data_IF_953331847658
#
_entry.id   IF_953331847658
#
_cell.length_a   1.000
_cell.length_b   1.000
_cell.length_c   1.000
_cell.angle_alpha   90.00
_cell.angle_beta   90.00
_cell.angle_gamma   90.00
#
_symmetry.space_group_name_H-M   'P 1'
#
loop_
_entity.id
_entity.type
_entity.pdbx_description
1 polymer ?
#
# COMPACT_ATOMS: atom_id res chain seq x y z
N UNK A 1 5.98 20.38 -7.67
CA UNK A 1 5.74 19.02 -8.31
C UNK A 1 5.06 18.02 -7.65
N UNK A 2 5.55 16.80 -7.03
CA UNK A 2 4.89 15.84 -6.55
C UNK A 2 3.19 15.93 -6.06
N UNK A 3 3.20 16.71 -5.01
CA UNK A 3 1.79 17.40 -4.53
C UNK A 3 0.59 17.64 -5.51
N UNK A 4 0.38 18.38 -6.50
CA UNK A 4 0.05 18.56 -7.78
C UNK A 4 -0.16 17.17 -8.62
N UNK A 5 1.10 16.29 -8.79
CA UNK A 5 1.21 15.08 -8.90
C UNK A 5 -0.33 13.78 -8.66
N UNK A 6 0.05 13.96 -7.20
CA UNK A 6 -0.68 13.19 -6.33
C UNK A 6 -2.43 13.48 -6.10
N UNK A 7 -2.78 14.53 -6.44
CA UNK A 7 -3.60 15.68 -6.25
C UNK A 7 -4.51 14.81 -7.57
N UNK A 8 -3.62 15.44 -8.88
CA UNK A 8 -4.63 14.83 -10.02
C UNK A 8 -4.70 13.39 -9.91
N UNK A 9 -3.43 12.55 -9.75
CA UNK A 9 -3.62 11.00 -9.61
C UNK A 9 -4.74 10.24 -9.32
N UNK A 10 -5.11 10.81 -7.38
CA UNK A 10 -6.01 10.46 -6.91
C UNK A 10 -7.73 10.70 -7.29
N UNK A 11 -7.63 11.72 -7.91
CA UNK A 11 -8.86 12.22 -8.35
C UNK A 11 -9.37 11.48 -9.57
N UNK A 12 -8.29 11.10 -10.74
CA UNK A 12 -8.43 10.60 -11.86
C UNK A 12 -8.81 9.12 -11.77
N UNK A 13 -8.07 8.44 -10.85
CA UNK A 13 -7.65 6.89 -10.59
C UNK A 13 -9.40 6.46 -9.64
N UNK A 14 -10.30 7.48 -8.67
CA UNK A 14 -11.53 7.86 -8.65
C UNK A 14 -12.29 7.74 -9.59
N UNK A 15 -12.11 8.73 -10.54
CA UNK A 15 -13.14 8.69 -11.69
C UNK A 15 -13.13 7.63 -12.59
N UNK A 16 -12.12 7.12 -13.06
CA UNK A 16 -12.16 5.54 -13.82
C UNK A 16 -12.75 4.53 -12.72
N UNK A 17 -13.34 4.49 -11.49
CA UNK A 17 -13.69 3.86 -10.68
C UNK A 17 -12.72 2.55 -10.08
N UNK A 18 -11.63 3.19 -10.02
CA UNK A 18 -10.54 1.81 -9.21
C UNK A 18 -10.30 2.99 -7.50
N UNK A 19 -10.41 1.74 -6.51
CA UNK A 19 -10.12 2.25 -5.47
C UNK A 19 -8.90 3.13 -4.80
N UNK A 20 -9.19 4.12 -4.84
CA UNK A 20 -7.84 4.98 -4.32
C UNK A 20 -8.16 5.71 -2.95
N UNK A 21 -7.26 6.41 -2.48
CA UNK A 21 -7.32 7.49 -1.79
C UNK A 21 -7.93 8.67 -2.61
N UNK A 22 -8.20 10.49 -2.27
CA UNK A 22 -8.85 10.94 -2.56
C UNK A 22 -7.83 12.33 -2.04
N UNK A 23 -8.43 13.34 -3.14
CA UNK A 23 -6.88 14.39 -2.62
C UNK A 23 -8.23 15.63 -2.54
N UNK A 24 -8.49 16.19 -1.20
CA UNK A 24 -9.52 17.63 -0.97
C UNK A 24 -8.95 18.55 -1.51
N UNK A 25 -7.57 19.03 -1.22
CA UNK A 25 -6.97 20.62 -1.70
C UNK A 25 -5.63 20.14 -1.56
N UNK A 26 -5.13 21.19 -2.28
CA UNK A 26 -3.36 21.46 -2.41
C UNK A 26 -2.68 22.84 -2.38
N UNK A 27 -1.91 23.14 -1.42
CA UNK A 27 -1.63 24.79 -1.08
C UNK A 27 -0.50 24.55 -1.15
N UNK A 28 0.19 25.75 -1.88
CA UNK A 28 1.44 26.13 -1.78
C UNK A 28 2.01 26.91 -1.03
N UNK A 29 3.37 27.10 -0.65
CA UNK A 29 4.02 28.12 0.09
C UNK A 29 5.03 28.99 -0.54
N UNK A 30 5.49 30.00 0.30
CA UNK A 30 6.40 30.59 -0.28
C UNK A 30 8.05 29.68 0.47
N UNK A 31 7.32 28.90 1.09
CA UNK A 31 8.81 27.80 2.19
C UNK A 31 9.43 27.03 0.70
N UNK A 32 10.52 27.24 1.24
CA UNK A 32 11.13 26.12 -0.54
C UNK A 32 12.27 25.20 0.37
N UNK A 33 12.15 24.09 -0.43
CA UNK A 33 12.70 23.08 0.28
C UNK A 33 13.69 22.59 -1.12
N UNK A 34 14.98 22.35 -0.47
CA UNK A 34 16.23 21.25 -1.98
C UNK A 34 15.29 19.98 -2.14
N UNK A 35 15.44 19.66 -3.03
CA UNK A 35 15.16 18.48 -4.02
C UNK A 35 15.91 17.95 -5.17
N UNK A 36 16.09 16.95 -5.28
CA UNK A 36 16.33 16.41 -6.51
C UNK A 36 15.83 15.18 -7.03
N UNK A 37 15.17 15.45 -8.01
CA UNK A 37 13.35 15.09 -8.13
C UNK A 37 13.76 13.94 -9.02
N UNK A 38 14.70 13.71 -10.21
CA UNK A 38 15.37 13.07 -11.29
C UNK A 38 16.42 12.05 -10.72
N UNK A 39 16.98 11.87 -9.53
CA UNK A 39 17.97 11.46 -8.45
C UNK A 39 19.25 11.91 -9.79
N UNK A 40 19.27 12.90 -10.10
CA UNK A 40 20.55 13.09 -11.18
C UNK A 40 21.70 13.89 -11.36
N UNK A 41 21.72 14.08 -9.69
CA UNK A 41 23.03 14.89 -9.03
C UNK A 41 22.15 16.32 -9.03
N UNK A 42 21.43 16.63 -9.78
CA UNK A 42 21.21 18.40 -9.93
C UNK A 42 20.03 19.02 -9.14
N UNK A 43 20.25 19.15 -7.80
CA UNK A 43 19.15 19.61 -6.92
C UNK A 43 19.06 20.77 -6.77
N UNK A 44 17.55 20.94 -6.83
CA UNK A 44 16.92 22.33 -7.12
C UNK A 44 16.03 22.30 -5.82
N UNK A 45 16.04 23.98 -5.72
CA UNK A 45 14.82 24.89 -4.51
C UNK A 45 13.69 24.53 -5.36
N UNK A 46 12.52 23.98 -4.85
CA UNK A 46 11.22 23.95 -4.83
C UNK A 46 10.12 24.45 -3.71
N UNK A 47 9.53 24.32 -4.04
CA UNK A 47 8.45 25.29 -3.45
C UNK A 47 7.40 24.07 -2.49
N UNK A 48 7.72 24.61 -1.07
CA UNK A 48 6.86 23.66 -0.62
C UNK A 48 5.20 23.37 -0.78
N UNK A 49 4.72 22.17 -1.07
CA UNK A 49 3.16 22.29 -1.86
C UNK A 49 2.71 20.93 -0.91
N UNK A 50 1.37 21.46 -0.19
CA UNK A 50 0.29 20.23 1.26
C UNK A 50 -0.61 19.61 -0.09
N UNK A 51 -0.64 18.82 0.78
CA UNK A 51 -1.86 18.47 0.09
C UNK A 51 -2.84 17.45 0.93
N UNK A 52 -4.15 17.96 1.15
CA UNK A 52 -5.15 16.71 1.60
C UNK A 52 -5.49 15.80 1.50
N UNK A 53 -4.64 14.69 1.87
CA UNK A 53 -5.28 13.29 1.48
C UNK A 53 -6.66 12.74 2.30
N UNK A 54 -7.68 12.06 2.25
CA UNK A 54 -8.42 11.84 2.61
C UNK A 54 -9.24 10.07 2.23
N UNK A 55 -9.28 9.51 3.27
CA UNK A 55 -8.97 8.02 3.30
C UNK A 55 -10.37 7.54 4.21
N UNK A 56 -10.87 6.25 4.12
CA UNK A 56 -11.94 6.04 5.22
C UNK A 56 -10.56 5.46 6.46
N UNK A 57 -9.01 5.28 6.19
CA UNK A 57 -7.82 4.67 7.15
C UNK A 57 -7.01 4.59 5.87
N UNK A 58 -5.87 5.14 6.88
CA UNK A 58 -4.17 5.40 6.27
C UNK A 58 -3.32 3.50 6.58
N UNK A 59 -4.34 3.16 7.69
CA UNK A 59 -3.96 1.46 7.62
C UNK A 59 -3.23 1.36 6.53
N UNK A 60 -1.70 0.45 6.13
CA UNK A 60 -1.51 -0.27 5.36
C UNK A 60 -0.65 -1.59 5.87
N UNK A 61 -0.29 -2.38 5.12
CA UNK A 61 0.13 -3.80 6.05
C UNK A 61 1.76 -3.30 6.31
N UNK A 62 2.36 -2.42 6.29
CA UNK A 62 3.21 -2.23 6.97
C UNK A 62 3.31 -1.67 8.09
N UNK A 63 2.21 -1.06 8.36
CA UNK A 63 1.90 -0.95 10.11
C UNK A 63 1.71 -2.16 10.71
N UNK A 64 1.11 -3.04 10.14
CA UNK A 64 1.06 -4.61 10.90
C UNK A 64 3.08 -5.10 10.98
N UNK A 65 3.86 -4.11 10.27
CA UNK A 65 5.05 -5.00 9.90
C UNK A 65 6.01 -4.19 11.21
N UNK A 66 6.01 -3.05 11.74
CA UNK A 66 6.68 -2.37 12.80
C UNK A 66 6.31 -3.75 14.26
N UNK A 67 5.49 -4.36 14.03
CA UNK A 67 5.55 -5.91 15.14
C UNK A 67 6.51 -6.75 15.07
N UNK A 68 7.12 -6.89 13.26
CA UNK A 68 7.56 -8.08 13.30
C UNK A 68 9.01 -8.14 14.07
N UNK A 69 9.39 -9.20 14.49
CA UNK A 69 11.14 -9.25 14.91
C UNK A 69 12.07 -9.46 14.18
N UNK A 70 13.29 -9.43 14.43
CA UNK A 70 14.00 -9.25 13.76
C UNK A 70 14.30 -10.41 12.61
N UNK A 71 14.52 -9.45 11.51
CA UNK A 71 14.53 -10.51 10.25
C UNK A 71 15.89 -10.88 9.78
N UNK A 72 15.79 -12.40 9.67
CA UNK A 72 17.05 -13.05 9.55
C UNK A 72 18.10 -12.69 8.67
N UNK A 73 17.85 -11.94 7.80
CA UNK A 73 18.75 -11.36 6.70
C UNK A 73 19.18 -10.07 7.48
N UNK A 74 18.53 -8.77 7.49
CA UNK A 74 19.28 -7.43 7.52
C UNK A 74 19.57 -7.20 9.11
N UNK A 75 18.52 -8.51 10.04
CA UNK A 75 19.18 -7.58 11.76
C UNK A 75 18.12 -6.83 12.02
N UNK A 76 16.87 -6.20 10.77
CA UNK A 76 16.31 -4.91 11.05
C UNK A 76 15.01 -5.86 11.66
N UNK A 77 14.70 -5.00 13.04
CA UNK A 77 13.29 -5.70 13.63
C UNK A 77 12.57 -3.99 13.79
N UNK A 78 10.79 -4.48 13.86
CA UNK A 78 10.25 -3.49 13.97
C UNK A 78 10.28 -2.36 14.98
N UNK A 79 10.19 -0.99 15.03
CA UNK A 79 10.29 -0.55 16.35
C UNK A 79 9.53 -0.71 17.32
N UNK A 80 8.33 -1.30 17.20
CA UNK A 80 6.96 -1.92 18.04
C UNK A 80 7.32 -3.59 18.42
N UNK A 81 8.67 -4.29 18.15
CA UNK A 81 8.79 -5.53 18.59
C UNK A 81 8.33 -6.09 19.76
N UNK A 82 7.43 -7.11 20.45
CA UNK A 82 6.99 -7.41 21.67
C UNK A 82 5.54 -6.54 22.06
N UNK A 83 5.26 -5.72 21.48
CA UNK A 83 3.98 -5.35 21.68
C UNK A 83 2.90 -5.69 20.90
N UNK A 84 2.45 -6.83 20.64
CA UNK A 84 1.38 -7.63 20.53
C UNK A 84 -0.01 -7.59 21.06
N UNK A 85 0.06 -6.92 22.38
CA UNK A 85 -0.92 -6.38 22.21
C UNK A 85 -1.79 -5.42 21.56
N UNK A 86 -1.25 -4.11 20.77
CA UNK A 86 -1.48 -2.78 20.35
C UNK A 86 -1.49 -3.44 18.94
N UNK A 87 -0.86 -4.64 18.57
CA UNK A 87 -1.29 -5.27 17.12
C UNK A 87 -2.10 -5.98 17.13
N UNK A 88 -2.75 -6.48 18.02
CA UNK A 88 -4.03 -7.57 18.05
C UNK A 88 -5.33 -6.75 18.03
N UNK A 89 -5.20 -5.59 18.83
CA UNK A 89 -6.16 -4.23 19.31
C UNK A 89 -6.75 -3.40 17.48
N UNK A 90 -5.21 -3.35 16.74
CA UNK A 90 -4.76 -3.09 15.56
C UNK A 90 -5.82 -4.00 14.96
N UNK A 91 -5.47 -4.95 15.00
CA UNK A 91 -6.37 -5.85 13.62
C UNK A 91 -7.70 -5.72 14.42
N UNK A 92 -8.19 -6.09 15.53
CA UNK A 92 -9.77 -6.17 15.64
C UNK A 92 -10.20 -4.51 15.33
N UNK A 93 -9.45 -3.37 15.65
CA UNK A 93 -10.15 -2.25 15.38
C UNK A 93 -10.48 -2.17 13.63
N UNK A 94 -9.47 -2.81 12.91
CA UNK A 94 -9.92 -2.56 11.59
C UNK A 94 -10.57 -3.52 11.13
N UNK A 95 -10.70 -4.53 11.56
CA UNK A 95 -12.08 -5.71 11.71
C UNK A 95 -13.27 -4.73 11.79
N UNK A 96 -13.45 -4.97 13.07
CA UNK A 96 -15.00 -4.11 13.47
C UNK A 96 -15.25 -2.92 12.78
N UNK A 97 -14.37 -1.74 12.32
CA UNK A 97 -14.77 -0.69 11.63
C UNK A 97 -14.64 -0.60 10.20
N UNK A 98 -13.91 -1.82 9.55
CA UNK A 98 -14.21 -1.85 8.15
C UNK A 98 -14.23 -2.90 7.14
N UNK A 99 -14.47 -3.92 8.05
CA UNK A 99 -15.15 -5.42 8.06
C UNK A 99 -16.11 -5.95 8.87
N UNK A 100 -16.87 -5.02 9.58
CA UNK A 100 -18.05 -5.48 10.05
C UNK A 100 -19.19 -6.64 9.76
N UNK A 101 -19.29 -6.88 8.72
CA UNK A 101 -19.83 -8.32 8.22
C UNK A 101 -19.10 -8.96 8.32
N UNK A 102 -17.86 -9.42 8.59
CA UNK A 102 -16.86 -10.56 8.99
C UNK A 102 -16.86 -10.60 10.57
N UNK A 103 -17.03 -9.59 11.11
CA UNK A 103 -17.07 -9.27 12.85
C UNK A 103 -18.80 -10.16 12.55
N UNK A 104 -19.62 -10.11 12.29
CA UNK A 104 -20.83 -10.61 12.49
C UNK A 104 -20.67 -11.60 12.09
N UNK A 105 -20.37 -12.45 11.22
CA UNK A 105 -20.32 -13.49 10.75
C UNK A 105 -19.30 -14.48 11.95
N UNK A 106 -18.34 -14.29 12.05
CA UNK A 106 -17.65 -15.21 13.27
C UNK A 106 -17.14 -14.06 14.39
N UNK A 107 -17.96 -14.38 15.43
CA UNK A 107 -18.64 -13.45 16.53
C UNK A 107 -17.31 -13.47 17.62
N UNK A 108 -17.55 -15.15 17.59
CA UNK A 108 -16.11 -15.75 18.54
C UNK A 108 -15.20 -16.83 18.28
N UNK A 109 -15.29 -16.25 16.80
CA UNK A 109 -14.32 -17.57 16.28
C UNK A 109 -12.95 -16.56 15.82
N UNK A 110 -12.21 -15.93 16.42
CA UNK A 110 -10.88 -15.49 15.68
C UNK A 110 -10.15 -15.34 14.80
N UNK A 111 -9.85 -16.97 15.09
CA UNK A 111 -9.06 -17.53 13.58
C UNK A 111 -9.70 -17.23 12.28
N UNK A 112 -11.24 -18.03 12.27
CA UNK A 112 -11.86 -17.89 11.13
C UNK A 112 -12.63 -16.50 10.64
N UNK A 113 -12.69 -15.64 11.49
CA UNK A 113 -12.57 -13.92 10.95
C UNK A 113 -11.05 -13.23 10.75
N UNK A 114 -10.31 -13.54 10.82
CA UNK A 114 -8.63 -13.22 10.63
C UNK A 114 -8.78 -14.02 9.32
N UNK A 115 -8.85 -15.12 9.26
CA UNK A 115 -8.88 -15.61 7.44
C UNK A 115 -9.91 -14.83 6.74
N UNK A 116 -10.92 -14.66 7.15
CA UNK A 116 -12.45 -14.33 5.89
C UNK A 116 -11.68 -12.96 6.22
N UNK A 117 -10.99 -11.81 6.95
CA UNK A 117 -10.86 -10.41 6.92
C UNK A 117 -9.32 -11.06 5.62
N UNK A 118 -8.50 -11.46 5.75
CA UNK A 118 -7.16 -11.77 5.21
C UNK A 118 -7.29 -11.91 3.46
N UNK A 119 -8.67 -12.89 3.59
CA UNK A 119 -9.03 -13.67 2.55
C UNK A 119 -10.29 -11.76 1.57
N UNK A 120 -10.63 -11.41 2.34
CA UNK A 120 -11.41 -10.20 1.79
C UNK A 120 -10.34 -9.06 1.25
N UNK A 121 -9.36 -9.02 1.86
CA UNK A 121 -7.86 -7.63 1.43
C UNK A 121 -7.27 -8.59 0.36
N UNK A 122 -7.31 -9.97 -0.17
CA UNK A 122 -5.96 -10.75 -0.42
C UNK A 122 -7.35 -10.36 -2.18
N UNK A 123 -8.05 -10.34 -1.92
CA UNK A 123 -9.22 -9.98 -3.33
C UNK A 123 -9.32 -8.93 -3.75
N UNK A 124 -9.63 -7.63 -2.33
CA UNK A 124 -9.51 -6.20 -3.03
C UNK A 124 -7.98 -5.92 -3.68
N UNK A 125 -7.22 -6.20 -2.96
CA UNK A 125 -5.73 -6.26 -3.59
C UNK A 125 -5.60 -6.60 -4.96
N UNK A 126 -6.02 -8.19 -5.35
CA UNK A 126 -6.09 -8.66 -6.08
C UNK A 126 -7.06 -7.74 -7.57
N UNK A 127 -7.81 -7.32 -7.20
CA UNK A 127 -8.96 -6.28 -7.96
C UNK A 127 -8.07 -5.17 -8.44
N UNK A 128 -7.83 -4.49 -7.10
CA UNK A 128 -6.81 -2.96 -7.56
C UNK A 128 -5.86 -3.02 -8.29
N UNK A 129 -4.91 -4.31 -8.18
CA UNK A 129 -3.83 -4.87 -9.36
C UNK A 129 -4.46 -4.93 -10.34
N UNK A 130 -5.32 -5.46 -11.20
CA UNK A 130 -6.28 -5.43 -11.96
C UNK A 130 -6.79 -4.96 -12.73
N UNK A 131 -7.39 -4.13 -11.69
CA UNK A 131 -7.85 -2.69 -12.49
C UNK A 131 -6.53 -1.80 -13.18
N UNK A 132 -5.49 -1.74 -12.51
CA UNK A 132 -4.02 -1.04 -12.66
C UNK A 132 -3.48 -1.95 -14.06
N UNK A 133 -3.71 -2.96 -13.94
CA UNK A 133 -3.41 -3.67 -15.61
C UNK A 133 -4.19 -3.00 -16.47
N UNK A 134 -5.01 -2.99 -16.41
CA UNK A 134 -6.57 -2.92 -17.40
C UNK A 134 -6.21 -1.45 -17.99
N UNK A 135 -6.17 -0.41 -17.31
CA UNK A 135 -5.58 1.04 -17.73
C UNK A 135 -4.26 1.26 -17.74
N UNK A 136 -2.96 0.47 -17.90
CA UNK A 136 -1.73 0.55 -17.73
C UNK A 136 -1.22 1.77 -17.25
N UNK A 137 -1.43 1.49 -15.90
CA UNK A 137 -1.31 2.03 -14.20
C UNK A 137 0.12 2.12 -13.77
N UNK A 138 1.14 2.11 -13.67
CA UNK A 138 2.31 1.42 -13.33
C UNK A 138 2.76 2.88 -11.90
N UNK A 139 2.81 2.27 -10.49
CA UNK A 139 2.89 2.59 -9.21
C UNK A 139 4.47 3.19 -8.45
N UNK A 140 5.29 1.97 -9.31
CA UNK A 140 6.48 2.55 -9.50
C UNK A 140 7.21 2.38 -7.75
N UNK A 141 6.25 2.20 -6.72
CA UNK A 141 6.55 2.23 -5.15
C UNK A 141 6.00 0.76 -4.12
N UNK A 142 5.85 -0.18 -4.99
CA UNK A 142 4.79 -1.08 -4.26
C UNK A 142 5.73 -1.44 -3.22
N UNK A 143 6.31 -0.89 -2.31
CA UNK A 143 6.38 -1.61 -0.98
C UNK A 143 5.67 -1.64 -0.01
N UNK A 144 5.24 -2.46 0.87
CA UNK A 144 4.34 -3.10 1.87
C UNK A 144 4.36 -1.92 2.82
N UNK A 145 4.71 -0.95 3.59
CA UNK A 145 4.02 0.50 3.89
C UNK A 145 3.10 0.94 2.66
N UNK A 146 2.95 0.84 1.45
CA UNK A 146 2.70 1.73 0.03
C UNK A 146 1.47 0.74 0.21
N UNK A 147 0.75 -0.86 0.65
CA UNK A 147 -0.23 -1.32 0.72
C UNK A 147 -1.27 -1.25 1.77
N UNK A 148 -2.59 -0.70 1.24
CA UNK A 148 -3.45 -0.06 1.99
C UNK A 148 -4.48 -1.41 2.53
N UNK A 149 -4.56 -1.76 3.89
CA UNK A 149 -5.73 -2.48 3.85
C UNK A 149 -6.98 -2.40 3.51
N UNK A 150 -7.72 -1.36 2.96
CA UNK A 150 -9.00 -1.53 2.19
C UNK A 150 -8.40 -1.76 0.86
N UNK A 151 -7.64 -1.93 0.23
CA UNK A 151 -7.06 -2.56 -1.48
C UNK A 151 -7.18 -1.24 -2.21
N UNK A 152 -7.07 0.33 -1.50
CA UNK A 152 -7.00 1.58 -2.24
C UNK A 152 -5.37 1.66 -2.62
N UNK A 153 -5.29 2.64 -4.02
CA UNK A 153 -4.08 2.91 -4.55
C UNK A 153 -3.92 3.92 -3.51
N UNK A 154 -2.86 4.53 -3.39
CA UNK A 154 -2.06 5.26 -2.21
C UNK A 154 -0.75 5.43 -2.57
N UNK A 155 -0.20 6.93 -2.08
CA UNK A 155 1.00 6.99 -2.01
C UNK A 155 1.65 7.06 -3.38
N UNK A 156 0.86 8.54 -4.16
CA UNK A 156 1.53 8.22 -5.74
C UNK A 156 2.84 9.64 -5.79
N UNK A 157 4.09 8.75 -5.79
CA UNK A 157 5.24 9.73 -6.06
C UNK A 157 5.72 9.05 -7.44
N UNK A 158 6.88 7.99 -8.08
CA UNK A 158 7.07 8.14 -9.43
C UNK A 158 6.22 6.89 -9.72
N UNK A 159 4.96 7.46 -9.92
CA UNK A 159 3.96 6.80 -11.18
C UNK A 159 3.72 7.11 -12.48
N UNK A 160 3.10 6.02 -13.19
CA UNK A 160 3.14 6.65 -14.56
C UNK A 160 2.04 5.64 -15.43
N UNK A 161 1.07 6.71 -16.68
CA UNK A 161 0.14 5.68 -16.84
C UNK A 161 1.16 5.51 -18.20
N UNK A 162 0.92 4.02 -18.46
CA UNK A 162 1.85 3.92 -19.63
C UNK A 162 0.95 4.89 -21.19
N UNK A 163 1.28 5.95 -22.11
CA UNK A 163 1.48 6.33 -23.09
C UNK A 163 1.28 5.35 -24.56
N UNK A 164 2.34 4.83 -24.52
CA UNK A 164 2.58 3.21 -25.50
C UNK A 164 3.17 2.23 -24.41
N UNK A 165 2.16 1.31 -24.78
CA UNK A 165 2.04 0.09 -23.95
C UNK A 165 3.99 -0.87 -24.39
N UNK A 166 4.52 -0.96 -22.72
CA UNK A 166 5.34 -1.99 -22.76
C UNK A 166 5.65 -2.49 -21.56
N UNK A 167 5.47 -3.78 -21.66
CA UNK A 167 5.05 -4.54 -20.35
C UNK A 167 6.00 -4.95 -19.36
N UNK A 168 7.52 -4.08 -19.73
CA UNK A 168 8.60 -4.03 -19.04
C UNK A 168 8.55 -2.40 -18.42
N UNK A 169 8.12 -1.49 -18.96
CA UNK A 169 7.79 -0.29 -18.25
C UNK A 169 8.11 0.07 -16.70
N UNK A 170 9.35 0.51 -16.83
CA UNK A 170 9.47 1.18 -15.44
C UNK A 170 9.19 2.96 -14.84
N UNK A 171 8.47 3.16 -14.38
CA UNK A 171 8.00 5.02 -14.02
C UNK A 171 8.65 4.81 -12.91
N UNK A 172 9.14 4.33 -12.30
CA UNK A 172 10.40 5.00 -11.12
C UNK A 172 12.08 4.76 -11.50
N UNK A 173 12.48 6.28 -11.92
CA UNK A 173 14.03 6.14 -12.63
C UNK A 173 14.58 6.03 -11.27
N UNK A 174 14.43 5.47 -9.64
CA UNK A 174 15.20 4.33 -8.86
C UNK A 174 15.19 3.13 -8.56
N UNK A 175 14.58 2.68 -9.66
CA UNK A 175 14.23 1.11 -9.29
C UNK A 175 14.85 0.65 -11.05
N UNK A 176 16.14 0.59 -10.79
CA UNK A 176 17.60 0.17 -11.34
C UNK A 176 17.21 -1.46 -11.93
N UNK A 177 16.16 -2.72 -11.38
CA UNK A 177 16.08 -3.53 -10.88
C UNK A 177 14.55 -4.12 -11.60
N UNK A 178 14.05 -2.97 -12.07
CA UNK A 178 12.05 -3.46 -12.19
C UNK A 178 11.80 -4.23 -11.87
N UNK A 179 12.23 -4.02 -10.19
CA UNK A 179 11.39 -4.36 -8.97
C UNK A 179 9.93 -4.40 -9.30
N UNK A 180 8.92 -3.15 -9.32
CA UNK A 180 8.13 -2.90 -9.72
C UNK A 180 7.76 -2.25 -11.02
N UNK A 181 8.63 -3.07 -12.09
CA UNK A 181 7.68 -3.30 -13.70
C UNK A 181 6.42 -2.97 -13.50
N UNK A 182 5.96 -2.68 -14.46
CA UNK A 182 4.48 -2.65 -14.71
C UNK A 182 4.04 -4.07 -14.80
N UNK A 183 4.71 -5.57 -15.35
CA UNK A 183 4.51 -6.32 -15.86
C UNK A 183 4.79 -7.47 -14.39
N UNK A 184 5.33 -6.76 -13.15
CA UNK A 184 5.47 -7.14 -12.08
C UNK A 184 4.50 -7.14 -11.09
N UNK A 185 3.54 -5.57 -11.22
CA UNK A 185 2.68 -5.32 -10.03
C UNK A 185 1.88 -6.43 -9.53
N UNK A 186 1.41 -7.48 -9.86
CA UNK A 186 0.55 -8.56 -9.58
C UNK A 186 1.43 -9.29 -9.18
N UNK A 187 2.72 -10.20 -9.27
CA UNK A 187 3.45 -10.59 -7.95
C UNK A 187 3.68 -9.90 -7.06
N UNK A 188 4.14 -8.84 -7.27
CA UNK A 188 4.66 -7.98 -5.96
C UNK A 188 3.52 -7.64 -4.69
N UNK A 189 2.33 -7.80 -5.55
CA UNK A 189 1.12 -7.20 -4.31
C UNK A 189 0.73 -8.78 -3.47
N UNK A 190 1.00 -10.23 -4.54
CA UNK A 190 1.02 -11.39 -4.09
C UNK A 190 1.68 -11.49 -2.93
N UNK A 191 3.26 -11.18 -2.91
CA UNK A 191 4.19 -11.02 -2.26
C UNK A 191 4.18 -10.36 -1.11
N UNK A 192 3.31 -8.66 -1.25
CA UNK A 192 3.16 -8.23 -0.08
C UNK A 192 1.82 -8.56 0.59
N UNK A 193 1.19 -9.49 -0.12
CA UNK A 193 -0.09 -10.14 0.92
C UNK A 193 0.75 -11.15 1.55
N UNK A 194 1.60 -11.66 1.55
CA UNK A 194 2.51 -12.84 1.83
C UNK A 194 2.89 -12.46 3.69
N UNK A 195 3.62 -10.85 3.23
CA UNK A 195 4.12 -10.21 4.04
C UNK A 195 3.32 -10.04 5.40
N UNK A 196 2.32 -9.37 4.96
CA UNK A 196 1.28 -8.86 5.86
C UNK A 196 0.75 -10.49 6.61
N UNK A 197 0.53 -11.30 5.95
CA UNK A 197 0.17 -12.58 6.73
C UNK A 197 1.22 -12.82 7.36
N UNK A 198 2.73 -13.34 7.44
CA UNK A 198 3.41 -13.09 8.51
C UNK A 198 3.72 -12.03 9.51
N UNK A 199 2.64 -11.13 9.15
CA UNK A 199 2.52 -9.57 10.32
C UNK A 199 1.62 -10.43 11.11
N UNK A 200 0.66 -10.90 10.47
CA UNK A 200 -0.43 -11.72 11.17
C UNK A 200 -0.06 -12.51 12.75
N UNK A 201 1.14 -13.09 12.12
CA UNK A 201 1.18 -14.49 13.32
C UNK A 201 1.11 -14.12 14.90
N UNK A 202 0.45 -14.90 15.87
CA UNK A 202 0.26 -15.80 15.62
C UNK A 202 -1.75 -15.86 15.37
N UNK A 203 -2.04 -14.17 15.87
CA UNK A 203 -3.61 -14.35 15.48
C UNK A 203 -3.97 -14.63 14.04
N UNK A 204 -3.39 -15.09 12.61
CA UNK A 204 -3.59 -15.66 11.50
C UNK A 204 -2.43 -16.81 11.50
N UNK A 205 -2.51 -17.86 11.72
CA UNK A 205 -1.58 -18.98 11.67
C UNK A 205 -1.30 -19.10 10.06
N UNK A 206 0.53 -19.24 9.37
CA UNK A 206 0.58 -19.37 8.47
C UNK A 206 0.15 -20.23 7.26
N UNK A 207 -0.04 -21.77 7.56
CA UNK A 207 -0.90 -22.55 7.34
C UNK A 207 -2.31 -22.45 6.88
N UNK A 208 -2.80 -21.67 7.72
CA UNK A 208 -4.26 -20.72 6.97
C UNK A 208 -4.48 -19.79 6.05
N UNK A 209 -3.37 -18.79 6.48
CA UNK A 209 -3.53 -17.39 5.56
C UNK A 209 -2.30 -17.84 3.78
N UNK A 210 -1.81 -19.00 4.21
CA UNK A 210 -0.96 -19.39 2.82
C UNK A 210 -1.75 -20.17 1.66
N UNK A 211 -2.70 -21.10 1.96
CA UNK A 211 -4.21 -21.29 0.97
C UNK A 211 -4.60 -20.41 0.44
N UNK A 212 -4.52 -19.33 1.38
CA UNK A 212 -5.87 -18.38 0.66
C UNK A 212 -5.17 -17.43 -0.66
N UNK A 213 -3.93 -17.75 -0.81
CA UNK A 213 -3.23 -16.35 -2.07
C UNK A 213 -2.83 -17.58 -3.03
#
# INVERSE_FOLDING_TARGET
KTSIREFLCSEAMFHLGIPTTRAGTCVTSDSEVIRDIFYDGNPKKEKCTIVLRIAPTIIRFGSFEIFKSADEFTGRKGPSVDRNDIRIQMLDYVISTFYPDILQTHPDNIVQRNAAFFREVSRRTAKMVAEWQCVGFCHGVLNTDNMSVLGLTIDYGPFGFMDRYDPEHICNGSDNSGRYAYNKQPEICKWNLTKFAEALVPELPLEISMPIL
#
